data_IF_319320642102
#
_entry.id   IF_319320642102
#
_cell.length_a   1.000
_cell.length_b   1.000
_cell.length_c   1.000
_cell.angle_alpha   90.00
_cell.angle_beta   90.00
_cell.angle_gamma   90.00
#
_symmetry.space_group_name_H-M   'P 1'
#
loop_
_entity.id
_entity.type
_entity.pdbx_description
1 polymer ?
#
# COMPACT_ATOMS: atom_id res chain seq x y z
N UNK A 1 -15.23 -15.18 -1.30
CA UNK A 1 -13.92 -15.16 -2.20
C UNK A 1 -14.92 -15.36 -3.79
N UNK A 2 -14.84 -14.58 -4.53
CA UNK A 2 -14.68 -14.80 -5.92
C UNK A 2 -14.21 -15.99 -6.59
N UNK A 3 -14.59 -16.51 -7.51
CA UNK A 3 -14.02 -17.76 -7.83
C UNK A 3 -13.48 -17.21 -9.11
N UNK A 4 -12.05 -16.17 -9.03
CA UNK A 4 -11.86 -15.52 -10.17
C UNK A 4 -10.65 -16.09 -10.74
N UNK A 5 -10.12 -17.01 -10.59
CA UNK A 5 -8.95 -18.31 -11.59
C UNK A 5 -10.49 -18.93 -12.95
N UNK A 6 -11.35 -18.94 -12.65
CA UNK A 6 -12.07 -19.05 -14.24
C UNK A 6 -12.68 -18.17 -14.99
N UNK A 7 -12.17 -16.89 -14.65
CA UNK A 7 -12.09 -15.54 -15.20
C UNK A 7 -11.32 -15.84 -17.05
N UNK A 8 -11.31 -15.13 -17.65
CA UNK A 8 -10.88 -15.11 -19.07
C UNK A 8 -10.86 -14.04 -19.61
N UNK A 9 -9.14 -13.77 -19.72
CA UNK A 9 -8.72 -12.15 -20.09
C UNK A 9 -9.45 -12.25 -21.70
N UNK A 10 -9.93 -10.79 -22.21
CA UNK A 10 -10.45 -10.29 -23.29
C UNK A 10 -11.86 -10.36 -22.68
N UNK A 11 -12.01 -11.39 -22.07
CA UNK A 11 -14.31 -11.65 -21.55
C UNK A 11 -14.52 -11.00 -20.20
N UNK A 12 -13.45 -11.13 -19.49
CA UNK A 12 -14.32 -11.31 -17.91
C UNK A 12 -13.48 -9.99 -17.33
N UNK A 13 -12.15 -9.66 -18.13
CA UNK A 13 -11.56 -8.50 -17.55
C UNK A 13 -10.24 -8.07 -18.62
N UNK A 14 -9.88 -6.41 -18.65
CA UNK A 14 -9.06 -6.46 -19.89
C UNK A 14 -7.63 -6.55 -19.04
N UNK A 15 -7.57 -5.46 -17.95
CA UNK A 15 -6.11 -5.83 -16.89
C UNK A 15 -6.42 -5.86 -16.05
N UNK A 16 -5.33 -6.60 -15.39
CA UNK A 16 -5.14 -7.41 -13.58
C UNK A 16 -4.17 -6.73 -13.17
N UNK A 17 -2.88 -6.50 -14.02
CA UNK A 17 -1.88 -5.73 -13.70
C UNK A 17 -1.62 -4.49 -12.76
N UNK A 18 -1.78 -4.77 -11.21
CA UNK A 18 -1.20 -3.96 -10.11
C UNK A 18 0.11 -3.52 -9.86
N UNK A 19 0.48 -2.64 -9.66
CA UNK A 19 1.63 -1.65 -9.23
C UNK A 19 1.92 -2.51 -7.91
N UNK A 20 2.82 -3.25 -7.34
CA UNK A 20 3.24 -4.07 -6.06
C UNK A 20 5.05 -3.21 -5.59
N UNK A 21 5.15 -2.35 -4.47
CA UNK A 21 6.28 -1.70 -4.06
C UNK A 21 7.09 -2.99 -3.88
N UNK A 22 8.52 -2.84 -4.49
CA UNK A 22 10.00 -3.11 -4.74
C UNK A 22 10.46 -3.08 -2.95
N UNK A 23 10.94 -4.14 -2.27
CA UNK A 23 11.56 -4.27 -1.35
C UNK A 23 13.05 -3.28 -1.34
N UNK A 24 13.92 -2.43 -2.31
CA UNK A 24 14.38 -1.85 -2.50
C UNK A 24 13.80 -0.28 -2.79
N UNK A 25 12.52 -0.30 -3.21
CA UNK A 25 12.03 1.58 -2.70
C UNK A 25 11.35 1.00 -0.94
N UNK A 26 11.44 0.13 -0.28
CA UNK A 26 11.48 0.31 0.97
C UNK A 26 12.53 0.75 1.62
N UNK A 27 13.51 -0.25 1.49
CA UNK A 27 14.97 0.51 1.89
C UNK A 27 15.82 1.54 1.46
N UNK A 28 15.23 2.21 0.14
CA UNK A 28 15.30 3.84 -0.01
C UNK A 28 14.83 4.43 0.72
N UNK A 29 13.36 4.29 0.94
CA UNK A 29 12.33 4.88 1.94
C UNK A 29 12.20 5.13 3.32
N UNK A 30 13.50 4.12 3.73
CA UNK A 30 13.90 3.83 5.57
C UNK A 30 14.95 4.69 5.89
N UNK A 31 15.92 4.76 5.01
CA UNK A 31 17.56 5.38 4.42
C UNK A 31 16.98 6.80 4.42
N UNK A 32 16.21 7.77 3.66
CA UNK A 32 15.44 8.42 3.48
C UNK A 32 15.16 9.25 4.81
N UNK A 33 14.01 8.95 4.96
CA UNK A 33 13.51 9.06 6.09
C UNK A 33 14.47 8.87 7.84
N UNK A 34 15.41 8.50 7.65
CA UNK A 34 16.31 8.56 8.80
C UNK A 34 17.16 9.69 8.43
N UNK A 35 17.90 9.63 7.10
CA UNK A 35 18.46 10.88 6.77
C UNK A 35 17.70 12.02 7.13
N UNK A 36 16.32 12.22 7.01
CA UNK A 36 15.68 13.51 7.39
C UNK A 36 15.64 13.35 8.57
N UNK A 37 15.42 12.51 9.73
CA UNK A 37 15.48 12.79 11.04
C UNK A 37 13.36 12.67 11.09
N UNK A 38 12.88 11.96 10.05
CA UNK A 38 11.14 11.55 10.24
C UNK A 38 11.17 10.07 10.55
N UNK A 39 9.56 9.99 11.28
CA UNK A 39 9.51 8.70 11.79
C UNK A 39 8.65 8.16 10.20
N UNK A 40 8.57 7.14 10.14
CA UNK A 40 7.35 6.58 8.90
C UNK A 40 6.39 6.05 9.97
N UNK A 41 5.04 6.20 9.76
CA UNK A 41 3.74 5.45 10.28
C UNK A 41 3.38 4.46 9.13
N UNK A 42 2.69 3.68 9.48
CA UNK A 42 1.98 2.61 9.35
C UNK A 42 0.47 2.48 9.19
N UNK A 43 -0.25 2.41 7.83
CA UNK A 43 -1.89 2.17 7.92
C UNK A 43 -2.25 0.73 7.48
N UNK A 44 -3.04 0.43 7.89
CA UNK A 44 -3.40 -0.58 7.15
C UNK A 44 -5.15 -0.86 6.72
N UNK A 45 -5.55 -1.04 5.63
CA UNK A 45 -7.10 -1.15 4.94
C UNK A 45 -7.67 -2.30 5.24
N UNK A 46 -8.48 -2.18 5.80
CA UNK A 46 -9.33 -3.25 6.23
C UNK A 46 -9.67 -3.23 4.57
N UNK A 47 -10.59 -4.93 4.26
CA UNK A 47 -10.99 -5.19 3.38
C UNK A 47 -10.43 -4.63 1.75
N UNK A 48 -9.39 -3.89 1.85
CA UNK A 48 -9.12 -2.94 0.64
C UNK A 48 -9.87 -3.18 -0.70
N UNK A 49 -9.28 -4.27 -1.10
CA UNK A 49 -10.86 -4.75 -2.74
C UNK A 49 -11.81 -4.12 -2.52
N UNK A 50 -12.54 -4.22 -1.34
CA UNK A 50 -13.95 -3.80 -1.56
C UNK A 50 -14.24 -2.58 -1.63
N UNK A 51 -13.13 -1.64 -1.20
CA UNK A 51 -13.22 -0.24 -1.90
C UNK A 51 -13.03 0.26 -3.60
N UNK A 52 -12.67 -1.02 -4.33
CA UNK A 52 -11.95 -0.71 -5.60
C UNK A 52 -13.26 -0.74 -6.20
N UNK A 53 -13.72 0.26 -7.05
CA UNK A 53 -14.76 0.17 -8.44
C UNK A 53 -14.59 -0.80 -9.37
N UNK A 54 -15.79 -1.61 -10.01
CA UNK A 54 -15.21 -2.25 -11.03
C UNK A 54 -15.89 -1.54 -12.20
N UNK A 55 -15.17 -1.31 -13.07
CA UNK A 55 -15.45 -0.70 -14.95
C UNK A 55 -16.15 -2.06 -15.46
N UNK A 56 -16.11 -3.31 -15.43
CA UNK A 56 -16.15 -4.25 -16.38
C UNK A 56 -17.51 -4.77 -15.73
N UNK A 57 -18.52 -5.29 -16.63
CA UNK A 57 -19.52 -6.20 -16.02
C UNK A 57 -18.87 -7.57 -15.37
N UNK A 58 -19.52 -7.94 -14.14
CA UNK A 58 -18.43 -8.89 -13.37
C UNK A 58 -19.98 -9.27 -12.89
N UNK A 59 -20.39 -10.62 -12.92
CA UNK A 59 -21.07 -11.22 -12.43
C UNK A 59 -20.96 -12.61 -11.34
N UNK A 60 -21.77 -12.42 -10.21
CA UNK A 60 -21.01 -13.46 -9.34
C UNK A 60 -22.60 -14.55 -8.80
N UNK A 61 -22.55 -15.73 -8.44
CA UNK A 61 -23.71 -16.44 -8.23
C UNK A 61 -23.97 -16.13 -6.66
N UNK A 62 -25.06 -16.27 -6.46
CA UNK A 62 -25.46 -16.25 -5.17
C UNK A 62 -25.04 -17.24 -3.99
N UNK A 63 -24.37 -16.68 -2.90
CA UNK A 63 -23.41 -18.06 -1.97
C UNK A 63 -24.45 -18.81 -1.64
N UNK A 64 -24.07 -19.90 -1.43
CA UNK A 64 -24.60 -20.91 -0.75
C UNK A 64 -25.28 -21.21 0.68
N UNK A 65 -26.40 -21.15 0.99
CA UNK A 65 -27.75 -20.51 1.81
C UNK A 65 -28.04 -19.01 2.40
N UNK A 66 -27.44 -18.46 1.25
CA UNK A 66 -27.70 -17.27 0.84
C UNK A 66 -28.76 -17.20 -0.22
N UNK A 67 -29.38 -18.04 -0.84
CA UNK A 67 -30.10 -18.17 -2.49
C UNK A 67 -31.49 -17.18 -1.71
N UNK A 68 -31.62 -15.95 -3.01
CA UNK A 68 -33.21 -15.55 -2.98
C UNK A 68 -34.09 -16.83 -2.76
N UNK A 69 -35.03 -17.20 -2.19
CA UNK A 69 -36.31 -18.25 -2.54
C UNK A 69 -36.92 -17.81 -4.02
N UNK A 70 -37.06 -16.59 -4.03
CA UNK A 70 -38.09 -15.89 -5.08
C UNK A 70 -37.19 -15.90 -6.83
N UNK A 71 -35.87 -15.86 -6.52
CA UNK A 71 -35.13 -15.83 -7.69
C UNK A 71 -33.57 -16.14 -7.95
N UNK A 72 -34.22 -17.97 -7.49
CA UNK A 72 -32.89 -19.27 -7.29
C UNK A 72 -31.56 -18.77 -8.08
N UNK A 73 -31.98 -18.39 -9.34
CA UNK A 73 -31.41 -18.29 -10.78
C UNK A 73 -30.46 -17.25 -10.83
N UNK A 74 -31.00 -16.05 -10.37
CA UNK A 74 -30.31 -14.78 -10.50
C UNK A 74 -28.93 -15.01 -9.53
N UNK A 75 -28.27 -13.72 -10.38
CA UNK A 75 -26.55 -13.46 -10.03
C UNK A 75 -26.45 -12.02 -9.87
N UNK A 76 -25.83 -11.88 -8.77
CA UNK A 76 -25.52 -10.58 -8.27
C UNK A 76 -25.00 -9.90 -9.74
N UNK A 77 -24.81 -8.66 -9.94
CA UNK A 77 -23.72 -7.85 -10.68
C UNK A 77 -22.95 -7.30 -9.33
N UNK A 78 -21.64 -6.82 -9.56
CA UNK A 78 -20.69 -6.20 -8.66
C UNK A 78 -20.67 -4.89 -9.54
N UNK A 79 -20.96 -4.46 -8.14
CA UNK A 79 -20.25 -2.61 -8.13
C UNK A 79 -18.89 -2.65 -7.90
N UNK A 80 -18.51 -3.39 -6.82
CA UNK A 80 -17.27 -3.13 -6.53
C UNK A 80 -16.51 -4.63 -6.54
N UNK A 81 -14.91 -4.58 -6.72
CA UNK A 81 -14.13 -5.87 -6.78
C UNK A 81 -14.69 -6.86 -5.14
N UNK A 82 -14.56 -8.11 -6.07
CA UNK A 82 -14.13 -8.95 -4.42
C UNK A 82 -12.92 -9.70 -4.33
N UNK A 83 -12.18 -10.01 -3.28
CA UNK A 83 -11.44 -10.97 -3.38
C UNK A 83 -11.57 -12.53 -4.22
N UNK A 84 -10.45 -12.36 -4.64
CA UNK A 84 -10.62 -13.94 -5.83
C UNK A 84 -10.40 -13.14 -7.32
N UNK A 85 -11.40 -12.05 -7.44
CA UNK A 85 -11.41 -11.89 -9.03
C UNK A 85 -9.78 -11.34 -8.97
N UNK A 86 -9.57 -11.63 -10.80
CA UNK A 86 -8.10 -11.44 -11.05
C UNK A 86 -7.79 -9.75 -10.94
N UNK A 87 -9.15 -8.61 -11.83
CA UNK A 87 -9.19 -7.42 -11.84
C UNK A 87 -9.14 -6.57 -10.22
N UNK A 88 -9.15 -7.06 -9.01
CA UNK A 88 -9.30 -6.55 -7.72
C UNK A 88 -8.20 -6.06 -7.42
N UNK A 89 -7.10 -6.36 -7.17
CA UNK A 89 -5.58 -5.38 -6.99
C UNK A 89 -5.78 -4.12 -7.92
N UNK A 90 -6.06 -4.23 -8.74
CA UNK A 90 -6.08 -3.46 -10.19
C UNK A 90 -7.14 -2.16 -9.53
N UNK A 91 -8.16 -2.48 -9.20
CA UNK A 91 -8.91 -1.70 -9.20
C UNK A 91 -9.07 -0.91 -7.97
N UNK A 92 -8.20 -1.59 -6.84
CA UNK A 92 -8.01 -0.54 -5.59
C UNK A 92 -7.00 0.15 -6.02
N UNK A 93 -6.09 -0.30 -6.37
CA UNK A 93 -4.75 0.88 -6.58
C UNK A 93 -5.28 2.11 -7.62
N UNK A 94 -6.14 1.67 -8.40
CA UNK A 94 -6.39 2.83 -8.69
C UNK A 94 -7.60 3.76 -8.60
N UNK A 95 -8.11 3.19 -7.58
CA UNK A 95 -9.20 4.08 -6.72
C UNK A 95 -8.02 4.83 -5.82
N UNK A 96 -7.76 4.26 -4.98
CA UNK A 96 -6.61 4.90 -4.18
C UNK A 96 -5.73 5.86 -4.97
N UNK A 97 -5.40 5.76 -5.88
CA UNK A 97 -4.01 6.49 -6.64
C UNK A 97 -5.12 7.61 -6.95
N UNK A 98 -6.45 7.65 -7.72
CA UNK A 98 -7.48 8.59 -7.76
C UNK A 98 -7.11 9.45 -6.39
N UNK A 99 -7.71 9.19 -5.97
CA UNK A 99 -7.79 9.79 -4.36
C UNK A 99 -6.76 10.77 -4.08
N UNK A 100 -5.64 9.99 -3.96
CA UNK A 100 -4.47 10.74 -3.94
C UNK A 100 -3.85 11.62 -4.81
N UNK A 101 -4.12 11.52 -5.96
CA UNK A 101 -4.10 12.19 -7.20
C UNK A 101 -4.96 13.83 -6.87
N UNK A 102 -5.63 13.82 -6.61
CA UNK A 102 -6.93 14.58 -6.46
C UNK A 102 -6.48 15.46 -5.47
N UNK A 103 -5.46 14.69 -4.25
CA UNK A 103 -5.26 15.51 -2.84
C UNK A 103 -3.52 16.33 -3.81
N UNK A 104 -3.22 16.31 -4.79
CA UNK A 104 -2.50 16.95 -5.33
C UNK A 104 -0.87 16.10 -4.79
N UNK A 105 -1.16 14.60 -4.51
CA UNK A 105 -0.15 13.94 -4.95
C UNK A 105 0.38 13.73 -5.95
N UNK A 106 1.85 13.41 -6.31
CA UNK A 106 2.56 13.20 -7.54
C UNK A 106 3.20 11.74 -7.26
N UNK A 107 2.41 10.72 -8.21
CA UNK A 107 2.89 9.25 -8.61
C UNK A 107 4.60 9.31 -9.31
N UNK A 108 5.30 8.63 -8.63
CA UNK A 108 6.80 8.35 -8.62
C UNK A 108 6.44 7.62 -10.05
N UNK A 109 7.97 8.42 -11.34
CA UNK A 109 8.01 7.72 -12.48
C UNK A 109 8.29 6.28 -12.09
N UNK A 110 9.10 5.94 -11.86
CA UNK A 110 9.88 4.63 -11.40
C UNK A 110 8.99 3.80 -11.27
N UNK A 111 8.28 3.97 -9.57
CA UNK A 111 7.94 3.22 -9.13
C UNK A 111 6.49 3.62 -8.54
N UNK A 112 5.52 3.60 -9.34
CA UNK A 112 4.06 4.00 -9.34
C UNK A 112 3.58 3.33 -8.64
N UNK A 113 3.78 2.99 -7.31
CA UNK A 113 3.21 2.54 -5.65
C UNK A 113 4.19 4.11 -4.93
N UNK A 114 4.72 4.89 -5.00
CA UNK A 114 5.45 5.95 -4.16
C UNK A 114 4.74 7.11 -4.80
N UNK A 115 4.04 8.03 -4.32
CA UNK A 115 3.50 9.15 -4.02
C UNK A 115 4.06 9.76 -3.19
N UNK A 116 4.49 11.16 -3.54
CA UNK A 116 4.95 12.27 -3.09
C UNK A 116 4.18 13.29 -3.15
N UNK A 117 4.27 14.31 -2.45
CA UNK A 117 3.29 15.66 -1.87
C UNK A 117 4.83 16.58 -1.55
N UNK A 118 4.82 18.11 -2.15
CA UNK A 118 5.53 19.37 -1.30
C UNK A 118 4.20 20.17 -0.98
N UNK A 119 4.66 20.99 0.42
CA UNK A 119 3.68 21.62 0.84
C UNK A 119 4.62 22.54 1.69
N UNK A 120 4.98 23.88 0.99
CA UNK A 120 5.91 25.13 1.80
C UNK A 120 7.65 24.41 2.20
N UNK A 121 7.77 23.73 0.80
CA UNK A 121 9.10 23.38 1.36
C UNK A 121 8.87 21.99 1.63
N UNK A 122 8.30 21.27 2.06
CA UNK A 122 8.32 19.37 3.17
C UNK A 122 7.87 18.91 2.26
N UNK A 123 9.01 17.95 2.34
CA UNK A 123 8.17 16.85 1.56
C UNK A 123 7.33 15.37 2.16
N UNK A 124 6.12 15.52 2.23
CA UNK A 124 5.37 14.19 2.49
C UNK A 124 5.67 13.09 1.30
N UNK A 125 5.88 11.50 1.88
CA UNK A 125 6.38 10.76 1.19
C UNK A 125 5.03 9.61 1.82
N UNK A 126 4.44 8.72 0.55
CA UNK A 126 3.88 7.51 0.88
C UNK A 126 3.99 6.90 -0.08
N UNK A 127 3.91 5.26 0.38
CA UNK A 127 4.35 3.93 -0.35
C UNK A 127 3.08 3.42 -0.23
N UNK A 128 2.95 2.66 -1.06
CA UNK A 128 1.97 1.13 -1.05
C UNK A 128 1.84 0.05 -1.13
N UNK A 129 1.67 -0.82 -0.39
CA UNK A 129 2.13 -2.09 -0.82
C UNK A 129 0.67 -2.58 -0.57
N UNK A 130 -0.21 -3.17 -1.58
CA UNK A 130 -1.70 -3.37 -1.08
C UNK A 130 -2.28 -2.75 -0.28
N UNK A 131 -2.77 -3.27 0.90
CA UNK A 131 -3.69 -3.19 2.02
C UNK A 131 -2.73 -1.92 2.73
N UNK A 132 -1.18 -2.23 2.94
CA UNK A 132 -0.62 -1.70 3.96
C UNK A 132 -0.17 0.09 2.80
N UNK A 133 -0.14 0.92 3.87
CA UNK A 133 0.48 2.21 3.55
C UNK A 133 0.93 2.74 4.43
N UNK A 134 2.17 3.05 4.30
CA UNK A 134 3.63 3.68 4.74
C UNK A 134 3.73 4.83 4.28
N UNK A 135 3.63 6.03 5.37
CA UNK A 135 3.90 7.25 5.47
C UNK A 135 4.46 8.27 6.31
N UNK A 136 5.22 9.51 5.73
CA UNK A 136 5.93 10.12 6.53
C UNK A 136 6.74 11.51 6.07
N UNK A 137 6.60 12.32 6.90
CA UNK A 137 7.30 13.83 6.68
C UNK A 137 7.68 14.62 7.60
N UNK A 138 8.66 15.17 7.33
CA UNK A 138 9.44 15.71 8.78
C UNK A 138 8.29 16.84 9.70
N UNK A 139 7.25 17.30 8.92
CA UNK A 139 6.05 17.53 9.57
C UNK A 139 4.93 17.21 9.90
N UNK A 140 4.94 17.17 11.42
CA UNK A 140 3.71 16.16 12.06
C UNK A 140 2.43 16.62 11.75
N UNK A 141 2.11 17.63 11.60
CA UNK A 141 0.63 18.45 11.26
C UNK A 141 0.26 17.69 9.34
N UNK A 142 1.44 17.39 8.68
CA UNK A 142 0.91 16.44 7.44
C UNK A 142 0.74 15.43 7.58
N UNK A 143 1.53 14.22 8.62
CA UNK A 143 1.34 13.03 9.04
C UNK A 143 -0.24 12.89 9.62
N UNK A 144 -0.91 13.90 10.26
CA UNK A 144 -2.18 13.47 11.12
C UNK A 144 -3.26 14.23 10.23
N UNK A 145 -3.44 14.99 9.44
CA UNK A 145 -3.75 15.05 8.30
C UNK A 145 -3.86 14.11 7.15
N UNK A 146 -3.10 13.48 7.00
CA UNK A 146 -3.16 12.44 5.99
C UNK A 146 -4.18 11.31 6.77
N UNK A 147 -3.35 10.70 7.88
CA UNK A 147 -3.84 9.74 8.28
C UNK A 147 -5.49 10.27 8.88
N UNK A 148 -5.99 11.32 8.85
CA UNK A 148 -7.07 11.34 8.90
C UNK A 148 -8.19 11.43 8.01
N UNK A 149 -7.20 12.31 6.98
CA UNK A 149 -7.98 11.94 5.46
C UNK A 149 -8.22 10.56 4.67
N UNK A 150 -7.38 9.06 5.19
CA UNK A 150 -7.51 7.91 4.74
C UNK A 150 -8.52 7.58 5.85
N UNK A 151 -8.73 8.13 7.22
CA UNK A 151 -9.47 7.02 7.78
C UNK A 151 -10.96 7.88 7.74
N UNK A 152 -11.06 9.01 7.21
CA UNK A 152 -12.52 9.44 6.35
C UNK A 152 -12.83 8.98 5.71
N UNK A 153 -12.27 8.13 4.84
CA UNK A 153 -12.46 7.34 3.29
C UNK A 153 -12.78 6.23 3.89
N UNK A 154 -11.87 5.44 4.62
CA UNK A 154 -11.29 4.00 4.27
C UNK A 154 -11.73 3.60 5.74
N UNK A 155 -12.11 2.67 6.09
CA UNK A 155 -11.97 1.45 7.22
C UNK A 155 -10.64 1.25 7.42
N UNK A 156 -9.88 1.86 8.30
CA UNK A 156 -8.62 1.44 8.51
C UNK A 156 -8.25 1.39 10.12
N UNK A 157 -6.94 0.57 10.18
CA UNK A 157 -6.33 0.17 11.33
C UNK A 157 -5.17 1.25 11.43
N UNK A 158 -5.04 1.91 12.43
CA UNK A 158 -3.63 2.53 12.87
C UNK A 158 -2.68 1.90 13.60
N UNK A 159 -1.80 1.47 12.93
CA UNK A 159 -0.71 0.48 13.20
C UNK A 159 0.32 1.10 13.88
N UNK A 160 0.47 2.86 14.11
CA UNK A 160 1.55 3.46 14.60
C UNK A 160 2.87 4.20 13.89
N UNK A 161 3.65 3.54 14.77
CA UNK A 161 5.18 3.78 13.98
C UNK A 161 5.18 2.55 13.17
N UNK A 162 6.36 2.58 11.85
CA UNK A 162 6.20 1.56 11.42
C UNK A 162 7.60 0.47 12.42
N UNK A 163 6.73 -0.46 12.81
CA UNK A 163 7.95 -1.31 13.27
C UNK A 163 7.57 -2.82 12.81
N UNK A 164 6.80 -3.53 11.80
CA UNK A 164 6.90 -4.84 11.16
C UNK A 164 6.11 -4.49 10.26
N UNK A 165 7.27 -5.09 8.66
CA UNK A 165 6.91 -4.76 7.22
C UNK A 165 8.02 -6.10 6.96
N UNK A 166 6.55 -6.82 5.96
CA UNK A 166 7.43 -7.72 5.17
C UNK A 166 8.20 -9.07 5.54
N UNK A 167 7.91 -9.62 6.92
CA UNK A 167 8.30 -10.27 8.26
C UNK A 167 9.76 -9.30 8.94
N UNK A 168 10.23 -8.47 8.49
CA UNK A 168 11.04 -7.43 8.87
C UNK A 168 10.40 -6.47 10.34
N UNK A 169 11.73 -7.06 11.53
CA UNK A 169 11.10 -5.83 12.18
C UNK A 169 12.06 -4.52 12.09
N UNK A 170 11.23 -3.30 12.42
CA UNK A 170 12.01 -1.98 11.94
C UNK A 170 12.21 -1.29 13.05
N UNK A 171 13.65 -0.95 13.56
CA UNK A 171 13.60 -0.20 14.61
C UNK A 171 14.11 1.39 14.10
N UNK A 172 12.86 2.19 14.45
CA UNK A 172 13.19 3.68 13.52
C UNK A 172 14.02 4.15 15.26
N UNK A 173 15.30 4.61 15.17
CA UNK A 173 15.91 5.32 16.31
C UNK A 173 16.40 6.55 15.78
N UNK A 174 16.50 7.52 16.88
CA UNK A 174 17.39 8.71 15.98
C UNK A 174 19.09 8.64 15.54
N UNK A 175 19.33 8.06 15.90
CA UNK A 175 20.85 6.96 14.98
C UNK A 175 20.79 6.51 13.77
N UNK A 176 19.41 6.09 13.51
CA UNK A 176 19.09 5.54 12.23
C UNK A 176 17.98 4.26 12.30
N UNK A 177 17.97 3.63 11.16
CA UNK A 177 16.91 3.05 11.35
C UNK A 177 16.92 1.56 10.63
N UNK A 178 16.91 0.85 11.88
CA UNK A 178 17.52 -0.90 11.86
C UNK A 178 16.61 -1.54 10.99
N UNK A 179 16.30 -2.22 9.60
CA UNK A 179 15.63 -3.61 10.00
C UNK A 179 16.29 -4.81 10.57
N UNK A 180 15.74 -5.51 10.92
CA UNK A 180 16.15 -6.80 11.95
C UNK A 180 15.48 -7.57 11.19
N UNK A 181 15.91 -9.16 10.64
CA UNK A 181 15.43 -9.67 10.10
C UNK A 181 14.78 -10.40 12.02
N UNK A 182 13.76 -10.84 11.38
CA UNK A 182 13.44 -12.06 12.68
C UNK A 182 14.15 -13.34 12.52
N UNK A 183 14.44 -13.58 14.12
CA UNK A 183 15.40 -14.90 14.10
C UNK A 183 15.71 -16.03 13.01
N UNK A 184 15.56 -16.29 12.24
CA UNK A 184 15.98 -17.28 11.57
C UNK A 184 17.01 -17.91 12.33
N UNK A 185 17.21 -19.25 12.71
CA UNK A 185 18.32 -19.69 13.57
C UNK A 185 19.49 -20.03 13.03
N UNK A 186 20.43 -18.93 12.58
CA UNK A 186 21.63 -18.96 11.55
C UNK A 186 22.53 -17.60 11.94
N UNK A 187 23.28 -17.61 12.88
CA UNK A 187 24.55 -16.32 12.92
C UNK A 187 25.00 -15.92 12.00
N UNK A 188 24.64 -14.98 11.15
CA UNK A 188 25.75 -14.28 9.59
C UNK A 188 24.73 -13.62 8.75
N UNK A 189 24.22 -12.10 9.77
CA UNK A 189 23.88 -10.65 8.92
C UNK A 189 24.26 -9.82 9.46
N UNK A 190 25.40 -8.93 8.89
CA UNK A 190 26.03 -7.79 9.48
C UNK A 190 25.08 -6.82 9.56
N UNK A 191 24.90 -5.93 10.34
CA UNK A 191 24.54 -4.88 10.61
C UNK A 191 24.95 -3.78 9.31
N UNK A 192 24.01 -3.52 8.34
CA UNK A 192 23.78 -2.60 6.92
C UNK A 192 23.63 -1.26 8.28
N UNK A 193 23.92 -0.42 8.74
CA UNK A 193 23.88 1.18 9.45
C UNK A 193 24.00 1.90 7.77
N UNK A 194 22.20 2.20 7.70
CA UNK A 194 22.41 2.98 6.17
C UNK A 194 22.40 4.14 5.85
N UNK A 195 22.52 4.60 7.28
CA UNK A 195 22.90 5.74 7.68
C UNK A 195 24.26 6.60 7.25
N UNK A 196 25.36 5.75 6.89
CA UNK A 196 26.89 6.05 6.72
C UNK A 196 27.43 6.04 5.69
N UNK A 197 26.46 5.62 4.41
CA UNK A 197 27.03 5.26 3.03
C UNK A 197 26.41 6.10 2.42
N UNK A 198 25.71 7.35 2.67
CA UNK A 198 25.57 8.22 1.67
C UNK A 198 26.69 9.78 1.43
N UNK A 199 27.27 9.45 2.63
CA UNK A 199 28.62 10.86 2.63
C UNK A 199 29.40 10.27 1.54
N UNK A 200 30.02 9.52 1.37
CA UNK A 200 31.30 8.94 0.55
C UNK A 200 30.54 9.12 -1.07
N UNK A 201 29.46 9.20 -1.49
CA UNK A 201 28.94 9.28 -2.53
C UNK A 201 29.32 10.72 -2.93
N UNK A 202 29.27 11.77 -2.36
CA UNK A 202 28.99 13.18 -2.65
C UNK A 202 30.69 13.70 -2.61
N UNK A 203 31.55 12.71 -3.55
CA UNK A 203 33.00 13.38 -3.66
C UNK A 203 33.48 12.65 -4.96
N UNK A 204 33.28 12.79 -5.86
CA UNK A 204 33.84 12.87 -7.13
C UNK A 204 33.21 14.25 -7.83
#
# INVERSE_FOLDING_TARGET
>A
MAQGYSQVEGIDFDETNAPVARLESIHILLAYASHHNFKLQQKDVKSAFLNGPLSELVYVKQPPGFEDPNFPDHVYKLDKALYGLKQAPRAWYEHLRELLVDRGFQVGLIDPTLFTKRVDGELFICQLYVDDIIFGSTNKAFNNEFAKLMTDKFEMSMMGELEYFLGFHIKQLRQGTFPLSTPSPSPCLSLLALGSSIDRATKI
#
